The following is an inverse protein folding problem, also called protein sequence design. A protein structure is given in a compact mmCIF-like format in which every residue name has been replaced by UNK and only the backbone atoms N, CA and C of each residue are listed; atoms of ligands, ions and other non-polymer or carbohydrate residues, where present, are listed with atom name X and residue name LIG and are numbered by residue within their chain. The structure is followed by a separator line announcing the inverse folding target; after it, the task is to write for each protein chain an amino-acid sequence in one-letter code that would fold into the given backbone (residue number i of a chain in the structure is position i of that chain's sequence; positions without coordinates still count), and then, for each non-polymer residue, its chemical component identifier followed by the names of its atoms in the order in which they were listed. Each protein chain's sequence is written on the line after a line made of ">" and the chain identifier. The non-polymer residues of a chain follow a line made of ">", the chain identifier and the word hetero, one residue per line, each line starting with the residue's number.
data_IF_114020284291
#
_entry.id   IF_114020284291
#
_cell.length_a   1.000
_cell.length_b   1.000
_cell.length_c   1.000
_cell.angle_alpha   90.00
_cell.angle_beta   90.00
_cell.angle_gamma   90.00
#
_symmetry.space_group_name_H-M   'P 1'
#
loop_
_entity.id
_entity.type
_entity.pdbx_description
1 polymer ?
#
# COMPACT_ATOMS: atom_id res chain seq x y z
N UNK A 1 11.09 0.96 -9.19
CA UNK A 1 12.21 1.63 -8.29
C UNK A 1 11.00 0.97 -6.77
N UNK A 2 12.26 0.77 -6.13
CA UNK A 2 11.99 -0.22 -4.53
C UNK A 2 11.54 0.64 -4.19
N UNK A 3 10.56 0.62 -2.54
CA UNK A 3 10.29 1.86 -2.16
C UNK A 3 11.40 2.06 -1.08
N UNK A 4 12.27 1.69 -1.06
CA UNK A 4 13.55 1.86 -0.40
C UNK A 4 13.57 3.77 -1.02
N UNK A 5 13.98 2.87 -2.05
CA UNK A 5 14.50 4.63 -2.47
C UNK A 5 13.36 5.90 -2.30
N UNK A 6 12.20 5.98 -1.88
CA UNK A 6 11.51 6.75 -1.41
C UNK A 6 11.88 7.30 0.07
N UNK A 7 12.98 6.93 0.65
CA UNK A 7 13.73 7.37 1.45
C UNK A 7 14.49 8.82 0.93
N UNK A 8 15.00 8.57 -0.41
CA UNK A 8 16.05 9.24 -0.74
C UNK A 8 15.59 10.60 -1.69
N UNK A 9 14.29 10.47 -1.69
CA UNK A 9 13.00 11.52 -2.37
C UNK A 9 12.54 12.44 -1.33
N UNK A 10 12.71 12.76 0.08
CA UNK A 10 12.73 13.44 0.98
C UNK A 10 13.53 14.29 1.26
N UNK A 11 13.82 15.39 1.53
CA UNK A 11 15.02 16.00 2.65
C UNK A 11 14.44 15.82 3.88
N UNK A 12 15.44 16.22 4.67
CA UNK A 12 15.33 16.31 5.79
C UNK A 12 14.44 17.70 6.28
N UNK A 13 14.47 18.60 5.65
CA UNK A 13 13.58 19.57 5.66
C UNK A 13 12.19 19.42 5.37
N UNK A 14 11.77 18.59 4.25
CA UNK A 14 10.55 18.03 4.10
C UNK A 14 9.81 17.11 5.53
N UNK A 15 10.66 16.47 5.38
CA UNK A 15 10.28 15.18 6.66
C UNK A 15 10.48 16.22 8.25
N UNK A 16 10.61 17.19 8.38
CA UNK A 16 10.13 17.77 9.33
C UNK A 16 8.66 18.83 9.35
N UNK A 17 8.64 18.94 8.24
CA UNK A 17 7.25 19.64 8.10
C UNK A 17 5.86 18.69 7.80
N UNK A 18 6.23 17.50 7.80
CA UNK A 18 4.91 16.62 7.60
C UNK A 18 4.39 16.54 6.02
N UNK A 19 3.32 16.12 5.81
CA UNK A 19 2.62 16.19 4.69
C UNK A 19 1.51 17.43 4.20
N UNK A 20 1.80 18.14 3.56
CA UNK A 20 1.05 19.57 3.10
C UNK A 20 -0.69 18.77 3.11
N UNK A 21 -1.50 19.68 3.67
CA UNK A 21 -2.69 19.80 3.28
C UNK A 21 -3.45 18.68 2.01
N UNK A 22 -2.87 18.98 0.90
CA UNK A 22 -3.17 18.08 -0.08
C UNK A 22 -2.90 16.64 0.24
N UNK A 23 -1.97 16.12 1.08
CA UNK A 23 -1.42 14.68 0.84
C UNK A 23 -2.27 13.94 2.29
N UNK A 24 -3.21 15.20 2.86
CA UNK A 24 -4.12 14.17 4.04
C UNK A 24 -5.34 14.50 3.54
N UNK A 25 -5.59 15.09 2.19
CA UNK A 25 -7.10 14.99 1.68
C UNK A 25 -6.98 13.92 0.58
N UNK A 26 -6.04 13.22 0.37
CA UNK A 26 -5.63 12.07 -0.57
C UNK A 26 -5.67 10.90 0.17
N UNK A 27 -5.41 10.81 1.37
CA UNK A 27 -5.38 10.05 2.34
C UNK A 27 -6.54 9.62 3.09
N UNK A 28 -7.23 10.37 3.31
CA UNK A 28 -8.69 10.37 3.88
C UNK A 28 -9.62 10.09 2.70
N UNK A 29 -9.26 10.13 1.38
CA UNK A 29 -10.52 9.36 0.51
C UNK A 29 -10.02 7.88 -0.13
N UNK A 30 -9.08 7.66 0.50
CA UNK A 30 -8.68 6.16 0.20
C UNK A 30 -8.70 4.96 1.40
N UNK A 31 -8.67 5.82 2.48
CA UNK A 31 -8.33 5.14 3.86
C UNK A 31 -9.61 5.69 4.52
N UNK A 32 -10.45 4.68 5.14
CA UNK A 32 -12.19 5.28 5.44
C UNK A 32 -11.64 5.37 7.24
N UNK A 33 -11.55 6.83 7.67
CA UNK A 33 -11.79 7.44 9.08
C UNK A 33 -10.76 7.07 9.95
N UNK A 34 -11.18 7.85 11.25
CA UNK A 34 -9.65 7.82 12.02
C UNK A 34 -9.44 6.59 12.66
N UNK A 35 -9.91 5.52 12.57
CA UNK A 35 -9.48 4.45 13.38
C UNK A 35 -8.67 3.56 12.64
N UNK A 36 -7.30 3.27 12.74
CA UNK A 36 -6.51 2.49 12.12
C UNK A 36 -7.13 1.18 11.97
N UNK A 37 -7.56 0.85 10.89
CA UNK A 37 -8.36 -0.41 10.54
C UNK A 37 -7.16 -1.54 10.11
N UNK A 38 -6.79 -2.63 10.42
CA UNK A 38 -5.64 -3.25 10.24
C UNK A 38 -5.45 -3.57 8.53
N UNK A 39 -7.08 -3.13 8.21
CA UNK A 39 -7.52 -3.38 6.60
C UNK A 39 -6.68 -2.49 5.63
N UNK A 40 -6.47 -1.23 6.86
CA UNK A 40 -5.68 -0.03 5.97
C UNK A 40 -4.19 -0.53 5.82
N UNK A 41 -3.62 -0.97 6.87
CA UNK A 41 -2.49 -1.27 6.61
C UNK A 41 -1.82 -2.49 6.11
N UNK A 42 -2.88 -3.38 5.74
CA UNK A 42 -2.66 -4.52 4.90
C UNK A 42 -3.07 -3.88 3.11
N UNK A 43 -3.51 -3.03 2.77
CA UNK A 43 -3.96 -2.20 1.50
C UNK A 43 -2.68 -1.75 1.44
N UNK A 44 -1.97 -1.36 1.95
CA UNK A 44 -0.69 -0.06 2.21
C UNK A 44 0.35 -1.02 1.85
N UNK A 45 0.59 -1.82 2.60
CA UNK A 45 1.57 -3.45 1.91
C UNK A 45 0.93 -4.13 0.78
N UNK A 46 0.18 -4.13 0.44
CA UNK A 46 -0.13 -4.81 -0.78
C UNK A 46 0.00 -3.73 -1.78
N UNK A 47 0.11 -2.80 -1.58
CA UNK A 47 0.31 -1.40 -2.94
C UNK A 47 2.13 -1.23 -2.71
N UNK A 48 2.23 -1.50 -1.84
CA UNK A 48 4.11 -1.64 -1.76
C UNK A 48 4.55 -2.32 -2.43
N UNK A 49 3.86 -4.03 -2.15
CA UNK A 49 4.67 -5.27 -3.26
C UNK A 49 4.44 -5.20 -4.78
N UNK A 50 3.52 -4.04 -5.06
CA UNK A 50 3.15 -3.70 -6.55
C UNK A 50 4.43 -3.03 -6.45
N UNK A 51 4.60 -2.33 -6.03
CA UNK A 51 5.64 -0.71 -5.69
C UNK A 51 6.64 -1.39 -6.55
N UNK A 52 7.44 -2.27 -5.64
CA UNK A 52 8.78 -3.11 -5.19
C UNK A 52 8.81 -4.35 -6.88
N UNK A 53 7.61 -3.69 -7.43
CA UNK A 53 7.83 -4.68 -8.74
C UNK A 53 7.19 -6.01 -8.96
N UNK A 54 6.43 -6.58 -7.49
CA UNK A 54 5.70 -7.77 -7.45
C UNK A 54 4.49 -8.02 -8.27
N UNK A 55 4.75 -7.90 -9.32
CA UNK A 55 3.54 -7.74 -10.62
C UNK A 55 2.31 -9.33 -10.85
N UNK A 56 3.14 -10.66 -10.55
CA UNK A 56 2.41 -11.52 -10.36
C UNK A 56 1.17 -11.97 -9.24
N UNK A 57 0.68 -11.95 -9.52
CA UNK A 57 -0.55 -12.23 -8.83
C UNK A 57 0.01 -13.38 -7.71
N UNK A 58 -0.44 -14.42 -8.22
CA UNK A 58 0.48 -15.61 -7.41
C UNK A 58 1.46 -15.47 -6.52
N UNK A 59 2.70 -14.68 -6.65
CA UNK A 59 3.49 -14.26 -6.33
C UNK A 59 3.25 -12.95 -4.85
N UNK A 60 2.08 -12.21 -5.18
CA UNK A 60 1.61 -11.27 -4.15
C UNK A 60 0.70 -11.98 -3.32
N UNK A 61 0.16 -12.86 -3.66
CA UNK A 61 -0.53 -13.72 -2.83
C UNK A 61 0.63 -14.51 -1.62
N UNK A 62 1.35 -14.80 -2.28
CA UNK A 62 2.42 -15.70 -1.45
C UNK A 62 3.01 -14.73 -0.36
N UNK A 63 3.19 -13.48 -0.83
CA UNK A 63 3.87 -12.21 -0.03
C UNK A 63 3.20 -11.81 1.49
N UNK A 64 1.94 -11.38 0.85
CA UNK A 64 0.83 -10.75 1.66
C UNK A 64 0.11 -12.12 2.67
N UNK A 65 0.12 -13.32 2.60
CA UNK A 65 0.28 -14.39 3.62
C UNK A 65 0.72 -14.23 4.70
N UNK A 66 2.32 -13.89 4.11
CA UNK A 66 3.62 -13.65 5.26
C UNK A 66 3.00 -12.65 5.55
N UNK A 67 2.74 -11.56 5.50
CA UNK A 67 2.63 -10.17 5.82
C UNK A 67 1.67 -10.61 7.32
N UNK A 68 0.46 -10.86 6.41
CA UNK A 68 -0.99 -11.61 7.31
C UNK A 68 -0.56 -12.39 8.21
N UNK A 69 0.22 -13.05 8.48
CA UNK A 69 0.65 -14.34 9.48
C UNK A 69 1.57 -13.60 10.46
N UNK A 70 2.55 -12.71 9.98
CA UNK A 70 3.30 -11.36 10.53
C UNK A 70 2.39 -10.74 11.56
N UNK A 71 1.41 -10.05 11.13
CA UNK A 71 0.63 -8.38 11.75
C UNK A 71 -0.51 -9.50 12.79
N UNK A 72 -0.87 -10.83 11.99
CA UNK A 72 -2.47 -10.82 13.22
C UNK A 72 -2.35 -11.83 13.67
N UNK A 73 -0.91 -12.81 13.58
CA UNK A 73 -1.14 -14.05 14.93
C UNK A 73 -1.72 -15.07 14.14
N UNK A 74 -2.90 -14.68 13.16
CA UNK A 74 -3.64 -16.12 12.33
C UNK A 74 -2.60 -16.86 11.29
N UNK A 75 -3.09 -18.21 12.10
CA UNK A 75 -1.76 -18.92 11.48
C UNK A 75 -2.52 -19.53 10.03
N UNK A 76 -4.31 -19.37 9.98
CA UNK A 76 -4.18 -19.74 8.39
C UNK A 76 -4.73 -18.56 8.14
N UNK A 77 -4.60 -18.46 6.71
CA UNK A 77 -5.11 -17.29 5.56
C UNK A 77 -5.01 -17.93 4.57
N UNK A 78 -6.39 -17.56 3.91
CA UNK A 78 -6.98 -18.47 2.76
C UNK A 78 -6.63 -17.49 1.41
N UNK A 79 -6.70 -17.98 0.07
CA UNK A 79 -6.33 -17.02 -0.91
C UNK A 79 -7.43 -16.11 -1.33
N UNK A 80 -8.38 -16.38 -0.85
CA UNK A 80 -9.86 -15.56 -0.81
C UNK A 80 -9.59 -13.69 0.05
N UNK A 81 -8.84 -14.10 0.86
CA UNK A 81 -8.81 -13.10 2.30
C UNK A 81 -7.67 -12.18 1.37
N UNK A 82 -6.54 -12.99 0.47
CA UNK A 82 -5.67 -11.56 -0.63
C UNK A 82 -6.36 -11.16 -1.27
N UNK A 83 -7.33 -12.03 -1.95
CA UNK A 83 -8.44 -11.83 -3.14
C UNK A 83 -8.81 -10.28 -2.82
N UNK A 84 -9.31 -10.14 -1.50
CA UNK A 84 -10.43 -8.57 -0.96
C UNK A 84 -9.67 -8.14 -1.32
N UNK A 85 -8.17 -7.69 -0.96
CA UNK A 85 -7.65 -6.64 -1.66
C UNK A 85 -7.03 -6.28 -2.69
N UNK A 86 -6.56 -7.11 -3.88
CA UNK A 86 -6.69 -7.31 -4.89
C UNK A 86 -8.12 -6.52 -5.63
N UNK A 87 -9.52 -6.79 -5.03
CA UNK A 87 -10.53 -6.52 -5.91
C UNK A 87 -10.85 -4.87 -4.92
N UNK A 88 -10.01 -4.92 -3.62
CA UNK A 88 -10.45 -3.40 -2.87
C UNK A 88 -9.43 -2.36 -3.49
N UNK A 89 -8.22 -2.62 -4.14
CA UNK A 89 -7.59 -1.77 -5.03
C UNK A 89 -7.60 -1.67 -6.35
N UNK A 90 -8.45 -2.31 -6.84
CA UNK A 90 -9.14 -2.69 -8.13
C UNK A 90 -9.95 -2.00 -8.05
N UNK A 91 -11.49 -1.52 -7.03
CA UNK A 91 -12.78 -1.41 -6.91
C UNK A 91 -12.10 0.80 -6.79
N UNK A 92 -11.05 0.98 -5.99
CA UNK A 92 -10.53 2.14 -5.89
C UNK A 92 -9.53 2.62 -6.97
N UNK A 93 -9.15 2.31 -7.98
CA UNK A 93 -8.70 2.57 -8.90
C UNK A 93 -7.39 2.70 -8.85
N UNK A 94 -6.44 1.67 -7.82
CA UNK A 94 -5.07 1.96 -7.52
C UNK A 94 -4.51 0.82 -8.39
N UNK A 95 -4.98 -0.20 -9.09
CA UNK A 95 -4.04 -1.15 -9.77
C UNK A 95 -4.95 -1.06 -11.33
N UNK A 96 -4.46 -1.79 -12.01
CA UNK A 96 -4.52 -2.10 -13.22
C UNK A 96 -4.08 -3.86 -13.66
N UNK A 97 -4.93 -4.95 -14.00
CA UNK A 97 -5.12 -5.64 -14.02
C UNK A 97 -4.26 -5.80 -15.78
N UNK A 98 -3.03 -6.19 -15.99
CA UNK A 98 -2.55 -6.44 -17.48
C UNK A 98 -3.20 -7.91 -17.81
N UNK A 99 -2.74 -8.38 -19.18
CA UNK A 99 -2.77 -9.71 -19.65
C UNK A 99 -1.86 -10.48 -18.68
N UNK A 100 -2.03 -11.85 -18.42
CA UNK A 100 -1.04 -13.11 -18.49
C UNK A 100 -1.32 -13.09 -16.62
N UNK A 101 -2.51 -12.10 -15.61
CA UNK A 101 -2.54 -12.10 -14.66
C UNK A 101 -1.56 -11.23 -13.67
N UNK A 102 -1.04 -10.54 -14.46
CA UNK A 102 0.27 -8.98 -14.54
C UNK A 102 -0.71 -8.00 -13.83
N UNK A 103 -0.39 -7.37 -12.48
CA UNK A 103 -0.45 -6.18 -12.38
C UNK A 103 0.05 -5.16 -11.76
N UNK A 104 -0.30 -4.18 -12.43
CA UNK A 104 0.68 -2.55 -12.39
C UNK A 104 -0.43 -1.67 -11.67
N UNK A 105 0.52 -0.81 -10.82
CA UNK A 105 -0.01 0.93 -10.33
C UNK A 105 -0.40 1.46 -11.11
N UNK A 106 -1.63 2.18 -11.18
CA UNK A 106 -1.94 3.48 -11.82
C UNK A 106 -1.14 4.55 -11.06
N UNK A 107 -1.08 5.77 -12.02
CA UNK A 107 -0.59 7.05 -11.35
C UNK A 107 -1.09 6.90 -10.17
N UNK A 108 -2.70 7.22 -9.69
CA UNK A 108 -3.05 7.68 -8.63
C UNK A 108 -2.65 6.80 -7.19
N UNK A 109 -2.36 5.21 -7.46
CA UNK A 109 -1.78 4.29 -7.11
C UNK A 109 -0.03 4.47 -6.62
N UNK A 110 0.50 4.73 -7.14
CA UNK A 110 1.67 5.51 -6.98
C UNK A 110 1.87 6.35 -6.46
N UNK A 111 1.16 7.52 -6.39
CA UNK A 111 0.58 8.68 -5.73
C UNK A 111 0.39 8.27 -4.21
N UNK A 112 -0.99 7.67 -3.85
CA UNK A 112 -1.10 6.66 -2.96
C UNK A 112 -0.16 6.24 -1.84
N UNK A 113 0.84 4.98 -2.62
CA UNK A 113 2.08 4.54 -2.00
C UNK A 113 3.33 5.79 -1.44
N UNK A 114 3.25 6.79 -2.45
CA UNK A 114 4.39 7.68 -1.94
C UNK A 114 3.66 8.68 -0.91
N UNK A 115 2.70 9.39 -0.83
CA UNK A 115 2.03 10.11 0.24
C UNK A 115 2.08 9.10 2.01
N UNK A 116 1.49 7.93 1.33
CA UNK A 116 1.35 7.09 2.44
C UNK A 116 2.61 6.59 3.02
N UNK A 117 3.52 6.55 2.36
CA UNK A 117 5.08 6.01 3.12
C UNK A 117 5.87 7.67 3.78
N UNK A 118 5.28 8.82 3.33
CA UNK A 118 5.83 10.15 3.81
C UNK A 118 4.68 10.05 5.17
N UNK A 119 3.48 9.61 5.29
CA UNK A 119 2.84 10.06 6.54
C UNK A 119 3.10 9.02 7.32
N UNK A 120 3.52 7.67 7.29
CA UNK A 120 3.80 6.66 8.17
C UNK A 120 5.13 7.05 8.35
N UNK A 121 6.18 8.10 7.96
CA UNK A 121 7.67 8.72 8.64
C UNK A 121 7.19 9.40 9.54
N UNK A 122 6.13 10.38 9.84
CA UNK A 122 5.64 11.53 10.58
C UNK A 122 4.66 10.90 11.46
N UNK A 123 3.97 9.85 11.52
CA UNK A 123 3.15 9.19 12.20
C UNK A 123 3.54 8.40 13.05
N UNK A 124 4.80 7.66 12.62
CA UNK A 124 5.38 6.32 13.35
C UNK A 124 6.72 6.96 14.64
N UNK A 125 5.67 7.59 16.14
CA UNK A 125 6.02 7.86 16.81
C UNK A 125 6.00 7.02 17.95
#
# INVERSE_FOLDING_TARGET
>A
MPISDLKSKYSKKELKVGPRRKGSNTISKYYEGHHKEPHEDFLYGFLCLVYDGFTNIEDLKSQMKILFISATKQVIIEDNDVEEYIQKAKRKHLIEIKENNTLELTKTGIELVEISYYWNLHTSC
#
